data_IF_379636131301
#
_entry.id   IF_379636131301
#
_cell.length_a   1.000
_cell.length_b   1.000
_cell.length_c   1.000
_cell.angle_alpha   90.00
_cell.angle_beta   90.00
_cell.angle_gamma   90.00
#
_symmetry.space_group_name_H-M   'P 1'
#
loop_
_entity.id
_entity.type
_entity.pdbx_description
1 polymer ?
#
# COMPACT_ATOMS: atom_id res chain seq x y z
N UNK A 1 34.07 76.98 -7.23
CA UNK A 1 34.00 77.33 -9.03
C UNK A 1 33.95 75.96 -9.51
N UNK A 2 33.27 75.14 -9.98
CA UNK A 2 33.54 73.87 -11.24
C UNK A 2 33.92 73.06 -10.90
N UNK A 3 33.55 71.80 -11.19
CA UNK A 3 32.33 70.81 -11.87
C UNK A 3 32.60 69.38 -11.40
N UNK A 4 31.55 68.90 -11.39
CA UNK A 4 30.98 67.30 -11.19
C UNK A 4 30.93 67.10 -12.83
N UNK A 5 30.79 65.47 -13.43
CA UNK A 5 30.41 64.82 -12.43
C UNK A 5 31.33 62.85 -13.17
N UNK A 6 31.07 61.84 -12.61
CA UNK A 6 30.62 60.57 -13.48
C UNK A 6 31.69 59.54 -13.59
N UNK A 7 31.71 58.58 -12.78
CA UNK A 7 32.29 57.06 -12.95
C UNK A 7 31.18 55.94 -12.32
N UNK A 8 30.53 55.36 -12.47
CA UNK A 8 30.67 54.10 -12.57
C UNK A 8 30.49 53.33 -11.70
N UNK A 9 29.92 51.90 -11.69
CA UNK A 9 28.96 51.51 -11.37
C UNK A 9 28.28 50.29 -11.17
N UNK A 10 27.38 50.09 -10.56
CA UNK A 10 26.22 49.10 -10.17
C UNK A 10 27.05 47.21 -10.21
N UNK A 11 27.36 46.48 -9.45
CA UNK A 11 26.97 45.13 -9.15
C UNK A 11 27.11 44.12 -10.18
N UNK A 12 28.06 42.93 -9.99
CA UNK A 12 27.54 41.65 -10.04
C UNK A 12 28.28 41.03 -9.29
N UNK A 13 27.77 40.44 -8.11
CA UNK A 13 28.82 38.97 -7.58
C UNK A 13 27.92 37.60 -8.12
N UNK A 14 28.96 37.39 -8.71
CA UNK A 14 29.03 36.32 -9.79
C UNK A 14 29.11 34.94 -8.93
N UNK A 15 27.93 34.52 -8.25
CA UNK A 15 28.18 33.31 -7.63
C UNK A 15 28.28 32.06 -8.93
N UNK A 16 29.19 30.78 -8.35
CA UNK A 16 29.16 29.64 -9.13
C UNK A 16 27.75 28.78 -8.68
N UNK A 17 27.14 28.92 -9.36
CA UNK A 17 25.94 28.20 -9.77
C UNK A 17 26.76 26.77 -9.72
N UNK A 18 26.50 26.06 -8.29
CA UNK A 18 26.76 24.65 -8.23
C UNK A 18 25.65 23.77 -8.77
N UNK A 19 25.91 23.47 -10.15
CA UNK A 19 25.01 22.75 -11.14
C UNK A 19 24.77 21.59 -10.36
N UNK A 20 23.99 20.99 -9.88
CA UNK A 20 23.79 19.26 -9.35
C UNK A 20 23.82 19.10 -11.08
N UNK A 21 25.15 18.39 -11.34
CA UNK A 21 25.39 17.30 -12.25
C UNK A 21 24.76 16.47 -11.92
N UNK A 22 23.81 16.08 -12.75
CA UNK A 22 22.67 14.13 -12.62
C UNK A 22 23.87 13.49 -13.54
N UNK A 23 24.83 13.30 -12.04
CA UNK A 23 25.30 11.53 -12.08
C UNK A 23 23.93 10.89 -12.71
N UNK A 24 24.30 10.79 -14.23
CA UNK A 24 23.33 9.30 -14.76
C UNK A 24 23.38 8.14 -14.04
N UNK A 25 22.99 7.55 -12.90
CA UNK A 25 23.36 6.63 -12.09
C UNK A 25 23.52 5.43 -13.52
N UNK A 26 24.93 4.75 -13.13
CA UNK A 26 25.04 3.89 -14.70
C UNK A 26 23.56 2.76 -15.03
N UNK A 27 23.37 3.21 -16.03
CA UNK A 27 22.12 1.80 -16.22
C UNK A 27 22.56 0.78 -15.99
N UNK A 28 22.71 0.14 -14.62
CA UNK A 28 22.35 -1.66 -14.57
C UNK A 28 21.18 -2.00 -15.22
N UNK A 29 21.37 -2.83 -16.72
CA UNK A 29 20.32 -3.10 -16.85
C UNK A 29 19.66 -4.22 -16.04
N UNK A 30 18.68 -4.43 -15.24
CA UNK A 30 18.62 -4.97 -14.27
C UNK A 30 17.59 -6.17 -15.27
N UNK A 31 17.78 -7.31 -15.05
CA UNK A 31 17.45 -8.38 -15.70
C UNK A 31 16.19 -8.55 -15.60
N UNK A 32 15.89 -9.32 -16.75
CA UNK A 32 14.27 -9.69 -17.13
C UNK A 32 13.40 -10.46 -15.71
N UNK A 33 12.09 -10.13 -15.66
CA UNK A 33 11.82 -10.55 -14.65
C UNK A 33 11.31 -12.20 -14.75
N UNK A 34 12.00 -13.31 -14.13
CA UNK A 34 11.74 -14.56 -14.02
C UNK A 34 10.20 -15.22 -14.49
N UNK A 35 10.10 -16.08 -15.54
CA UNK A 35 8.92 -16.59 -16.06
C UNK A 35 8.20 -16.98 -14.63
N UNK A 36 8.67 -17.50 -13.49
CA UNK A 36 8.12 -18.55 -12.62
C UNK A 36 8.50 -18.31 -11.44
N UNK A 37 8.51 -17.92 -10.16
CA UNK A 37 9.16 -18.13 -8.74
C UNK A 37 8.22 -19.48 -8.50
N UNK A 38 9.31 -20.48 -7.90
CA UNK A 38 8.80 -21.63 -7.27
C UNK A 38 9.33 -22.04 -6.04
N UNK A 39 10.01 -21.43 -5.36
CA UNK A 39 10.69 -21.35 -4.05
C UNK A 39 10.80 -20.29 -3.51
N UNK A 40 11.62 -20.08 -2.03
CA UNK A 40 12.15 -19.16 -1.28
C UNK A 40 13.38 -18.65 -1.81
N UNK A 41 13.83 -19.25 -2.38
CA UNK A 41 15.48 -18.50 -2.65
C UNK A 41 14.68 -18.15 -3.91
N UNK A 42 14.57 -18.89 -5.11
CA UNK A 42 13.64 -17.91 -5.95
C UNK A 42 13.08 -16.44 -6.03
N UNK A 43 12.34 -16.68 -4.57
CA UNK A 43 11.78 -15.38 -4.47
C UNK A 43 12.19 -14.56 -3.88
N UNK A 44 12.85 -14.85 -3.17
CA UNK A 44 13.95 -13.71 -2.10
C UNK A 44 15.31 -12.79 -3.06
N UNK A 45 15.18 -13.77 -4.59
CA UNK A 45 16.40 -13.24 -6.14
C UNK A 45 15.40 -12.58 -6.61
N UNK A 46 14.46 -12.51 -6.55
CA UNK A 46 13.33 -12.06 -7.44
C UNK A 46 12.87 -10.66 -6.37
N UNK A 47 12.92 -10.54 -5.36
CA UNK A 47 12.42 -9.60 -4.76
C UNK A 47 13.89 -8.43 -4.67
N UNK A 48 14.81 -8.93 -4.43
CA UNK A 48 15.99 -8.27 -4.51
C UNK A 48 16.02 -7.85 -5.48
N UNK A 49 15.75 -7.96 -6.88
CA UNK A 49 15.92 -7.16 -7.98
C UNK A 49 14.70 -6.55 -8.36
N UNK A 50 13.72 -6.87 -7.56
CA UNK A 50 12.69 -6.10 -7.53
C UNK A 50 12.95 -4.47 -6.73
N UNK A 51 13.04 -4.44 -5.68
CA UNK A 51 13.57 -3.55 -4.88
C UNK A 51 14.80 -2.61 -4.90
N UNK A 52 15.41 -3.05 -6.06
CA UNK A 52 16.13 -2.30 -6.96
C UNK A 52 15.38 -1.11 -7.80
N UNK A 53 14.34 -1.68 -8.68
CA UNK A 53 14.17 -1.09 -9.57
C UNK A 53 13.60 0.17 -9.30
N UNK A 54 13.69 1.18 -10.09
CA UNK A 54 13.29 2.65 -9.75
C UNK A 54 11.92 2.53 -9.71
N UNK A 55 11.03 3.43 -9.23
CA UNK A 55 9.82 3.33 -9.44
C UNK A 55 8.73 3.62 -10.76
N UNK A 56 9.33 3.53 -12.08
CA UNK A 56 8.86 4.23 -13.29
C UNK A 56 9.53 3.11 -13.61
N UNK A 57 10.08 2.68 -13.61
CA UNK A 57 11.04 1.08 -14.32
C UNK A 57 9.81 0.19 -14.68
N UNK A 58 9.89 -0.22 -16.79
CA UNK A 58 8.83 -0.89 -16.86
C UNK A 58 8.61 -2.11 -16.42
N UNK A 59 10.09 -2.88 -15.99
CA UNK A 59 10.55 -4.14 -15.67
C UNK A 59 9.67 -4.44 -14.20
N UNK A 60 9.07 -3.41 -13.44
CA UNK A 60 8.49 -3.27 -11.97
C UNK A 60 7.06 -3.89 -12.14
N UNK A 61 6.37 -3.92 -13.35
CA UNK A 61 4.56 -4.56 -13.47
C UNK A 61 5.15 -6.35 -13.62
N UNK A 62 6.17 -6.56 -14.80
CA UNK A 62 6.24 -8.15 -14.65
C UNK A 62 6.68 -8.53 -13.31
N UNK A 63 8.12 -8.06 -12.29
CA UNK A 63 8.42 -8.74 -11.27
C UNK A 63 7.54 -8.68 -10.02
N UNK A 64 6.28 -7.70 -10.42
CA UNK A 64 5.22 -7.84 -8.93
C UNK A 64 4.42 -8.64 -9.30
N UNK A 65 4.12 -9.03 -10.93
CA UNK A 65 3.33 -10.20 -11.09
C UNK A 65 3.35 -11.72 -10.55
N UNK A 66 4.77 -11.99 -11.04
CA UNK A 66 5.01 -13.09 -10.78
C UNK A 66 5.54 -13.22 -9.16
N UNK A 67 6.02 -11.82 -8.01
CA UNK A 67 5.97 -12.57 -6.58
C UNK A 67 4.89 -12.30 -5.92
N UNK A 68 3.44 -11.49 -6.39
CA UNK A 68 2.63 -11.66 -6.14
C UNK A 68 1.81 -13.44 -6.40
N UNK A 69 2.25 -13.56 -7.61
CA UNK A 69 1.32 -15.17 -7.91
C UNK A 69 1.95 -16.31 -6.50
N UNK A 70 3.21 -16.03 -6.69
CA UNK A 70 3.73 -16.88 -5.49
C UNK A 70 3.30 -16.60 -4.31
N UNK A 71 3.12 -15.01 -3.67
CA UNK A 71 2.84 -14.68 -2.04
C UNK A 71 1.11 -15.09 -2.40
N UNK A 72 0.26 -15.59 -3.08
CA UNK A 72 -1.51 -15.81 -3.71
C UNK A 72 -1.15 -17.43 -3.51
N UNK A 73 -0.01 -18.07 -4.01
CA UNK A 73 -0.21 -19.39 -3.10
C UNK A 73 0.58 -19.77 -2.30
N UNK A 74 1.19 -18.92 -1.72
CA UNK A 74 1.27 -19.24 -0.04
C UNK A 74 0.21 -18.87 0.64
N UNK A 75 -0.61 -17.79 0.58
CA UNK A 75 -1.46 -17.44 0.74
C UNK A 75 -2.95 -18.73 1.03
N UNK A 76 -2.84 -19.55 -0.17
CA UNK A 76 -3.46 -20.37 -0.64
C UNK A 76 -3.23 -21.83 0.71
N UNK A 77 -2.01 -21.74 0.30
CA UNK A 77 -1.63 -22.95 1.32
C UNK A 77 -1.46 -22.71 2.69
N UNK A 78 -1.57 -21.63 3.54
CA UNK A 78 -1.97 -20.98 4.78
C UNK A 78 -3.13 -21.30 5.12
N UNK A 79 -4.25 -20.91 4.51
CA UNK A 79 -5.85 -21.02 4.25
C UNK A 79 -6.07 -22.18 4.47
N UNK A 80 -5.08 -23.54 3.82
CA UNK A 80 -5.57 -24.29 3.63
C UNK A 80 -4.87 -25.20 4.99
N UNK A 81 -4.23 -24.84 6.13
CA UNK A 81 -3.45 -25.09 7.19
C UNK A 81 -4.29 -24.57 8.15
N UNK A 82 -5.33 -23.38 7.67
CA UNK A 82 -6.21 -23.24 8.96
C UNK A 82 -4.89 -22.32 9.54
N UNK A 83 -4.05 -21.84 8.89
CA UNK A 83 -3.26 -20.69 9.56
C UNK A 83 -3.82 -18.96 8.85
N UNK A 84 -4.62 -18.49 9.59
CA UNK A 84 -4.83 -17.11 9.23
C UNK A 84 -4.13 -16.12 9.48
N UNK A 85 -2.81 -15.97 10.29
CA UNK A 85 -1.99 -15.18 10.50
C UNK A 85 -1.02 -15.24 9.23
N UNK A 86 -0.81 -16.32 9.07
CA UNK A 86 0.39 -16.57 7.32
C UNK A 86 0.05 -16.10 6.39
N UNK A 87 -1.61 -16.43 6.39
CA UNK A 87 -2.34 -16.23 5.53
C UNK A 87 -2.74 -14.41 5.46
N UNK A 88 -2.63 -13.97 6.10
CA UNK A 88 -2.38 -12.27 6.44
C UNK A 88 -1.03 -11.84 6.18
N UNK A 89 -0.29 -12.51 7.11
CA UNK A 89 1.22 -12.07 6.07
C UNK A 89 1.27 -12.01 4.87
N UNK A 90 1.05 -13.03 4.27
CA UNK A 90 1.30 -13.46 2.93
C UNK A 90 0.42 -12.14 1.83
N UNK A 91 -0.76 -11.67 2.34
CA UNK A 91 -1.33 -10.51 1.46
C UNK A 91 -0.75 -9.56 1.85
N UNK A 92 -0.56 -8.63 3.31
CA UNK A 92 0.21 -8.14 3.48
C UNK A 92 1.22 -7.31 2.99
N UNK A 93 2.30 -8.89 2.39
CA UNK A 93 3.44 -8.77 1.68
C UNK A 93 3.16 -8.20 0.40
N UNK A 94 1.94 -9.00 -0.75
CA UNK A 94 1.43 -8.81 -1.86
C UNK A 94 1.15 -7.40 -2.04
N UNK A 95 0.70 -6.81 -0.98
CA UNK A 95 -0.03 -5.71 -0.81
C UNK A 95 0.93 -4.60 -0.82
N UNK A 96 1.97 -4.54 0.00
CA UNK A 96 3.05 -4.12 0.12
C UNK A 96 4.39 -4.22 -1.15
N UNK A 97 3.96 -5.01 -1.87
CA UNK A 97 4.68 -4.90 -3.39
C UNK A 97 4.54 -3.52 -3.81
N UNK A 98 3.81 -3.14 -4.23
CA UNK A 98 2.74 -1.49 -4.33
C UNK A 98 3.34 -0.54 -3.72
N UNK A 99 4.56 0.37 -4.17
CA UNK A 99 4.59 1.37 -3.77
C UNK A 99 3.05 2.80 -3.63
N UNK A 100 2.58 3.32 -3.00
CA UNK A 100 1.71 4.02 -2.43
C UNK A 100 1.25 5.35 -3.52
N UNK A 101 2.28 5.19 -4.58
CA UNK A 101 1.94 5.98 -6.02
C UNK A 101 1.37 5.09 -6.60
N UNK A 102 1.74 3.71 -7.12
CA UNK A 102 0.94 2.77 -7.65
C UNK A 102 -0.05 2.61 -7.38
N UNK A 103 -0.49 1.97 -5.68
CA UNK A 103 -1.38 1.93 -5.22
C UNK A 103 -2.98 2.86 -6.09
N UNK A 104 -2.48 4.09 -6.20
CA UNK A 104 -3.64 5.04 -6.76
C UNK A 104 -3.61 4.90 -8.13
N UNK A 105 -3.01 4.38 -8.79
CA UNK A 105 -3.59 4.05 -10.85
C UNK A 105 -3.26 2.44 -10.79
N UNK A 106 -2.84 1.64 -10.04
CA UNK A 106 -3.33 0.23 -10.10
C UNK A 106 -3.91 -0.55 -11.09
N UNK A 107 -4.24 -1.07 -12.16
CA UNK A 107 -5.30 -1.94 -12.54
C UNK A 107 -5.76 -2.62 -11.64
N UNK A 108 -6.73 -3.18 -12.17
CA UNK A 108 -7.76 -4.53 -11.33
C UNK A 108 -6.76 -5.65 -11.31
N UNK A 109 -6.98 -6.17 -10.20
CA UNK A 109 -5.95 -7.81 -10.04
C UNK A 109 -6.99 -8.60 -9.84
N UNK A 110 -7.64 -8.72 -10.53
CA UNK A 110 -9.11 -9.79 -9.67
C UNK A 110 -8.33 -10.85 -8.86
N UNK A 111 -7.29 -11.74 -8.96
CA UNK A 111 -6.73 -12.52 -8.63
C UNK A 111 -6.52 -12.64 -7.05
N UNK A 112 -5.70 -11.37 -7.12
CA UNK A 112 -5.54 -10.57 -5.91
C UNK A 112 -6.95 -10.65 -4.98
N UNK A 113 -7.59 -9.81 -5.46
CA UNK A 113 -9.47 -9.28 -4.61
C UNK A 113 -9.46 -10.60 -4.65
N UNK A 114 -9.75 -12.05 -5.42
CA UNK A 114 -10.32 -12.98 -4.71
C UNK A 114 -9.77 -13.85 -3.63
N UNK A 115 -8.14 -13.72 -3.58
CA UNK A 115 -7.61 -14.41 -2.33
C UNK A 115 -7.81 -13.53 -1.22
N UNK A 116 -7.90 -12.17 -1.10
CA UNK A 116 -8.30 -11.20 -0.52
C UNK A 116 -9.79 -11.30 0.35
N UNK A 117 -11.05 -11.66 -0.65
CA UNK A 117 -12.10 -12.20 -0.05
C UNK A 117 -12.15 -13.83 0.49
N UNK A 118 -11.13 -14.54 0.03
CA UNK A 118 -11.06 -15.85 0.74
C UNK A 118 -10.80 -15.61 2.33
N UNK A 119 -9.40 -14.80 2.23
CA UNK A 119 -9.07 -14.09 3.73
C UNK A 119 -9.84 -13.39 4.67
N UNK A 120 -11.20 -12.57 3.74
CA UNK A 120 -11.73 -11.90 4.68
C UNK A 120 -13.06 -13.01 5.06
N UNK A 121 -13.76 -13.85 4.78
CA UNK A 121 -14.43 -14.77 4.93
C UNK A 121 -14.10 -15.70 6.18
N UNK A 122 -13.13 -16.17 6.32
CA UNK A 122 -12.40 -16.90 6.98
C UNK A 122 -12.49 -15.75 8.73
N UNK A 123 -11.54 -15.04 8.42
CA UNK A 123 -11.38 -13.75 9.77
C UNK A 123 -12.41 -12.33 10.22
N UNK A 124 -13.37 -13.18 9.06
CA UNK A 124 -14.91 -11.88 9.30
C UNK A 124 -15.57 -13.49 10.71
N UNK A 125 -15.24 -14.29 9.93
CA UNK A 125 -16.18 -15.39 11.41
C UNK A 125 -15.36 -16.02 12.49
N UNK A 126 -14.29 -15.08 12.61
CA UNK A 126 -13.50 -15.63 13.51
C UNK A 126 -13.65 -14.20 14.53
N UNK A 127 -14.19 -13.10 13.94
CA UNK A 127 -13.83 -11.91 14.47
C UNK A 127 -12.70 -11.43 14.96
N UNK A 128 -11.89 -11.43 13.60
CA UNK A 128 -10.73 -10.74 13.53
C UNK A 128 -10.95 -9.88 12.41
N UNK A 129 -11.00 -8.06 13.51
CA UNK A 129 -11.54 -7.29 12.53
C UNK A 129 -10.27 -6.66 11.46
N UNK A 130 -9.25 -6.61 12.28
CA UNK A 130 -7.72 -6.06 11.38
C UNK A 130 -7.63 -6.82 10.03
N UNK A 131 -7.29 -8.12 10.21
CA UNK A 131 -7.33 -8.93 8.87
C UNK A 131 -8.04 -8.47 7.90
N UNK A 132 -9.78 -8.76 8.32
CA UNK A 132 -10.82 -8.59 7.39
C UNK A 132 -11.03 -6.89 7.21
N UNK A 133 -10.34 -6.14 7.60
CA UNK A 133 -10.32 -4.67 7.22
C UNK A 133 -9.16 -4.58 5.75
N UNK A 134 -8.05 -5.12 6.37
CA UNK A 134 -6.70 -5.68 5.18
C UNK A 134 -7.34 -6.02 3.76
N UNK A 135 -7.90 -7.02 4.06
CA UNK A 135 -8.86 -7.99 3.29
C UNK A 135 -10.38 -7.30 1.85
N UNK A 136 -10.59 -6.35 2.79
CA UNK A 136 -11.92 -5.65 2.28
C UNK A 136 -11.19 -4.37 1.57
N UNK A 137 -10.31 -3.90 2.14
CA UNK A 137 -9.27 -2.99 1.35
C UNK A 137 -8.73 -3.20 -0.20
N UNK A 138 -8.14 -4.88 -0.03
CA UNK A 138 -7.89 -5.38 -0.89
C UNK A 138 -8.93 -5.90 -2.41
N UNK A 139 -10.14 -5.84 -1.58
CA UNK A 139 -10.85 -6.11 -2.80
C UNK A 139 -11.25 -5.19 -3.51
N UNK A 140 -11.54 -3.61 -2.11
CA UNK A 140 -12.02 -2.34 -2.91
C UNK A 140 -10.85 -1.90 -3.65
N UNK A 141 -9.50 -2.39 -3.65
CA UNK A 141 -8.62 -1.69 -5.00
C UNK A 141 -8.51 -2.35 -5.65
N UNK A 142 -8.85 -3.98 -5.88
CA UNK A 142 -8.38 -4.67 -6.99
C UNK A 142 -9.28 -5.38 -8.07
N UNK A 143 -10.88 -5.33 -6.81
CA UNK A 143 -11.28 -5.69 -7.78
C UNK A 143 -12.44 -5.03 -8.77
N UNK A 144 -12.75 -5.76 -9.28
CA UNK A 144 -14.29 -5.21 -10.10
C UNK A 144 -15.35 -4.64 -9.90
N UNK A 145 -16.33 -4.01 -10.07
CA UNK A 145 -17.51 -3.02 -10.03
C UNK A 145 -18.10 -3.35 -8.72
N UNK A 146 -18.85 -4.61 -8.69
CA UNK A 146 -19.39 -5.40 -8.52
C UNK A 146 -19.23 -5.88 -6.92
N UNK A 147 -17.65 -6.26 -6.81
CA UNK A 147 -16.72 -6.80 -5.62
C UNK A 147 -16.33 -5.42 -5.03
N UNK A 148 -16.16 -4.14 -5.98
CA UNK A 148 -15.85 -3.04 -4.72
C UNK A 148 -16.94 -2.48 -4.13
N UNK A 149 -18.43 -2.75 -4.40
CA UNK A 149 -19.28 -1.98 -3.63
C UNK A 149 -19.66 -3.05 -2.65
N UNK A 150 -19.79 -4.41 -3.15
CA UNK A 150 -19.54 -5.73 -1.49
C UNK A 150 -18.76 -5.15 -0.69
N UNK A 151 -17.23 -4.79 -1.20
CA UNK A 151 -16.50 -4.48 -0.15
C UNK A 151 -16.61 -3.60 0.57
N UNK A 152 -17.09 -2.21 0.06
CA UNK A 152 -17.42 -1.23 1.07
C UNK A 152 -18.37 -1.34 1.52
N UNK A 153 -19.83 -2.07 1.31
CA UNK A 153 -20.47 -2.44 2.70
C UNK A 153 -20.42 -3.80 3.16
N UNK A 154 -19.83 -4.06 3.10
CA UNK A 154 -18.91 -5.13 4.22
C UNK A 154 -18.08 -4.33 5.24
N UNK A 155 -17.11 -3.61 4.56
CA UNK A 155 -16.20 -2.59 5.19
C UNK A 155 -17.36 -1.19 6.17
N UNK A 156 -18.27 -0.84 6.15
CA UNK A 156 -19.25 -0.31 6.59
C UNK A 156 -19.82 -0.89 7.89
N UNK A 157 -19.89 -2.24 7.38
CA UNK A 157 -20.50 -3.54 8.89
C UNK A 157 -19.26 -3.60 9.50
N UNK A 158 -18.19 -3.86 9.19
CA UNK A 158 -17.31 -4.19 10.27
C UNK A 158 -17.08 -2.49 11.09
N UNK A 159 -17.03 -1.40 10.45
CA UNK A 159 -16.80 0.09 11.49
C UNK A 159 -18.16 -0.23 11.90
N UNK A 160 -19.45 -0.17 11.65
CA UNK A 160 -20.55 0.04 12.78
C UNK A 160 -20.42 -1.26 13.64
N UNK A 161 -19.58 -2.59 13.10
CA UNK A 161 -19.68 -3.46 14.47
C UNK A 161 -18.83 -2.85 15.68
N UNK A 162 -17.62 -2.39 15.10
CA UNK A 162 -16.94 -1.83 15.63
C UNK A 162 -16.99 -0.47 16.77
N UNK A 163 -17.83 0.34 15.85
CA UNK A 163 -18.53 1.40 16.86
C UNK A 163 -19.66 0.88 18.14
N UNK A 164 -20.17 -0.03 17.51
CA UNK A 164 -21.08 -0.37 18.51
C UNK A 164 -20.67 -1.05 19.24
N UNK A 165 -19.79 -2.35 19.11
CA UNK A 165 -18.76 -3.45 20.22
C UNK A 165 -18.04 -2.27 21.24
N UNK A 166 -17.69 -1.20 20.98
CA UNK A 166 -16.56 -0.13 21.28
C UNK A 166 -16.74 -0.41 23.34
N UNK A 167 -18.62 -0.13 23.39
CA UNK A 167 -18.85 0.65 24.72
C UNK A 167 -18.80 -0.96 25.42
N UNK A 168 -18.54 -2.12 25.04
CA UNK A 168 -18.37 -3.45 25.96
C UNK A 168 -17.47 -3.79 26.26
N UNK A 169 -16.24 -2.71 25.21
CA UNK A 169 -14.80 -2.84 25.93
C UNK A 169 -14.79 -1.90 26.95
N UNK A 170 -13.63 -2.07 27.83
CA UNK A 170 -13.94 -1.80 29.54
C UNK A 170 -13.94 -0.54 29.64
N UNK A 171 -14.22 0.59 28.64
CA UNK A 171 -13.83 1.71 28.66
C UNK A 171 -14.40 2.34 27.35
N UNK A 172 -15.76 2.99 27.58
CA UNK A 172 -16.63 4.02 26.41
C UNK A 172 -16.32 5.22 26.09
N UNK A 173 -15.06 5.55 26.31
CA UNK A 173 -14.40 6.45 25.72
C UNK A 173 -13.35 6.22 24.78
N UNK A 174 -13.33 4.80 24.56
CA UNK A 174 -12.39 3.77 23.43
C UNK A 174 -12.91 3.49 22.42
N UNK A 175 -14.42 3.32 22.17
CA UNK A 175 -14.70 2.63 21.47
C UNK A 175 -14.85 3.12 19.76
N UNK A 176 -13.80 4.58 19.71
CA UNK A 176 -13.70 4.54 18.31
C UNK A 176 -11.90 4.73 18.46
N UNK A 177 -11.39 4.46 19.12
CA UNK A 177 -9.44 4.23 19.42
C UNK A 177 -9.71 2.92 19.04
N UNK A 178 -10.58 2.15 18.81
CA UNK A 178 -10.26 0.91 18.32
C UNK A 178 -10.10 0.85 17.10
N UNK A 179 -11.40 1.43 16.34
CA UNK A 179 -11.72 1.91 15.08
C UNK A 179 -10.90 2.63 14.69
N UNK A 180 -9.84 3.47 15.13
CA UNK A 180 -8.92 4.88 14.39
C UNK A 180 -7.44 3.72 14.40
N UNK A 181 -7.28 3.25 15.33
CA UNK A 181 -5.87 2.03 15.49
C UNK A 181 -6.25 0.96 14.20
N UNK A 182 -7.16 0.80 14.21
CA UNK A 182 -7.39 -0.66 12.69
C UNK A 182 -7.33 0.23 11.34
N UNK A 183 -8.15 1.65 10.93
CA UNK A 183 -7.75 2.38 10.12
C UNK A 183 -6.28 2.76 10.01
N UNK A 184 -5.75 3.19 10.56
CA UNK A 184 -4.56 3.88 10.65
C UNK A 184 -3.27 2.65 10.61
N UNK A 185 -3.75 1.36 11.17
CA UNK A 185 -2.58 0.01 10.61
C UNK A 185 -2.93 -0.33 9.54
N UNK A 186 -4.27 -0.05 8.86
CA UNK A 186 -4.68 -0.67 7.54
C UNK A 186 -4.02 0.65 6.52
N UNK A 187 -4.25 1.54 6.75
CA UNK A 187 -3.84 2.95 5.69
C UNK A 187 -2.54 2.45 5.54
N UNK A 188 -1.24 2.08 6.97
CA UNK A 188 0.27 1.93 7.16
C UNK A 188 0.50 0.46 5.76
N UNK A 189 -0.59 -0.24 5.79
CA UNK A 189 -0.14 -0.85 5.14
C UNK A 189 -0.52 -1.27 3.98
N UNK A 190 -1.76 -0.51 3.65
CA UNK A 190 -2.09 -0.39 2.07
C UNK A 190 -3.40 1.27 1.82
N UNK A 191 -2.12 2.03 1.57
CA UNK A 191 -2.68 3.30 1.45
C UNK A 191 -3.50 4.10 0.45
N UNK A 192 -4.77 2.90 0.09
CA UNK A 192 -5.04 3.25 -1.32
C UNK A 192 -6.37 4.47 -1.01
N UNK A 193 -6.70 5.46 -2.34
CA UNK A 193 -7.63 6.31 -1.76
C UNK A 193 -8.55 5.78 -0.92
N UNK A 194 -9.37 5.10 -0.85
CA UNK A 194 -9.94 4.83 -0.24
C UNK A 194 -9.99 4.38 1.14
N UNK A 195 -8.54 3.58 1.57
CA UNK A 195 -8.85 3.64 3.32
C UNK A 195 -8.06 4.79 3.79
N UNK A 196 -7.45 5.95 3.07
CA UNK A 196 -7.03 7.10 3.30
C UNK A 196 -8.54 7.93 3.81
N UNK A 197 -9.28 7.70 2.71
CA UNK A 197 -10.47 8.88 2.66
C UNK A 197 -11.18 8.17 4.14
N UNK A 198 -11.06 6.80 4.21
CA UNK A 198 -12.07 6.53 5.70
C UNK A 198 -11.38 6.97 6.83
N UNK A 199 -10.12 6.71 6.86
CA UNK A 199 -9.38 7.76 8.44
C UNK A 199 -9.48 8.77 7.92
N UNK A 200 -9.22 9.88 7.03
CA UNK A 200 -9.84 10.98 7.40
C UNK A 200 -10.65 11.51 8.19
N UNK A 201 -12.02 10.84 7.40
CA UNK A 201 -13.37 11.23 7.77
C UNK A 201 -13.52 10.99 9.09
N UNK A 202 -12.95 9.52 9.83
CA UNK A 202 -13.24 9.32 10.92
C UNK A 202 -12.61 10.28 11.54
N UNK A 203 -11.49 10.92 11.57
CA UNK A 203 -10.61 11.91 12.35
C UNK A 203 -11.36 13.48 11.92
N UNK A 204 -12.01 13.90 10.80
CA UNK A 204 -12.76 15.06 11.07
C UNK A 204 -14.52 15.04 11.77
N UNK A 205 -14.95 13.50 11.71
CA UNK A 205 -15.89 13.60 12.17
C UNK A 205 -15.76 13.46 13.82
N UNK A 206 -14.53 12.91 14.68
CA UNK A 206 -13.73 13.41 16.33
C UNK A 206 -13.31 14.89 16.23
N UNK A 207 -13.09 15.70 15.48
CA UNK A 207 -12.27 17.05 15.90
C UNK A 207 -12.63 17.98 15.25
#
# INVERSE_FOLDING_TARGET
MRSSPALLLTALLALPTVGCAHRKAPSVEAPLAPPVVTDLDAFEDALNHYALLPLDHPSRAAYRSVLTDFLLTHLDGALARDDEDEAEASLRFALSLYAASELRSAPAAPALAEAAHRLYVRTARHGAEMPSLLALAAEQRFGDAATRTRAVSDWETLERWLIDNGPFATEPLLAHEELERALETVAAAVPTPFVVQRLADLYVARY
#
